data_IF_613996565184
#
_entry.id   IF_613996565184
#
_cell.length_a   1.000
_cell.length_b   1.000
_cell.length_c   1.000
_cell.angle_alpha   90.00
_cell.angle_beta   90.00
_cell.angle_gamma   90.00
#
_symmetry.space_group_name_H-M   'P 1'
#
loop_
_entity.id
_entity.type
_entity.pdbx_description
1 polymer ?
#
# COMPACT_ATOMS: atom_id res chain seq x y z
N UNK A 1 18.60 56.27 18.86
CA UNK A 1 16.91 56.23 18.83
C UNK A 1 16.62 55.03 17.84
N UNK A 2 15.64 53.94 18.54
CA UNK A 2 14.72 54.20 19.38
C UNK A 2 14.82 53.19 20.43
N UNK A 3 14.69 53.60 21.85
CA UNK A 3 14.44 52.72 22.84
C UNK A 3 13.06 53.08 24.08
N UNK A 4 12.29 52.14 23.19
CA UNK A 4 11.10 52.13 24.07
C UNK A 4 10.41 50.64 24.22
N UNK A 5 10.27 49.82 25.35
CA UNK A 5 9.53 49.07 25.40
C UNK A 5 10.10 48.10 26.78
N UNK A 6 11.06 48.03 27.35
CA UNK A 6 11.41 47.44 28.25
C UNK A 6 10.49 47.59 29.95
N UNK A 7 9.22 47.40 30.10
CA UNK A 7 8.94 48.06 31.25
C UNK A 7 7.30 47.04 31.89
N UNK A 8 7.42 45.99 31.81
CA UNK A 8 6.54 44.91 32.04
C UNK A 8 7.18 44.06 32.95
N UNK A 9 7.66 44.12 34.00
CA UNK A 9 8.68 43.10 34.00
C UNK A 9 8.86 43.77 35.70
N UNK A 10 7.82 42.92 36.45
CA UNK A 10 7.53 43.14 37.66
C UNK A 10 5.75 44.15 38.44
N UNK A 11 5.66 42.89 39.12
CA UNK A 11 4.44 42.94 39.81
C UNK A 11 3.45 42.02 39.80
N UNK A 12 3.60 40.81 40.53
CA UNK A 12 2.68 39.90 40.98
C UNK A 12 3.48 38.78 41.29
N UNK A 13 4.45 39.21 42.21
CA UNK A 13 4.86 37.85 43.00
C UNK A 13 3.77 38.33 44.64
N UNK A 14 3.38 36.78 44.94
CA UNK A 14 2.47 36.64 45.88
C UNK A 14 1.08 36.75 46.08
N UNK A 15 0.51 35.31 45.22
CA UNK A 15 -0.44 34.81 45.19
C UNK A 15 -0.09 33.20 45.58
N UNK A 16 -0.14 32.52 46.80
CA UNK A 16 -0.66 30.70 46.69
C UNK A 16 -0.26 30.12 46.91
N UNK A 17 0.90 29.91 48.09
CA UNK A 17 1.93 29.38 47.86
C UNK A 17 1.23 28.37 49.90
N UNK A 18 0.11 28.04 49.29
CA UNK A 18 -1.06 27.45 50.35
C UNK A 18 -2.18 26.71 49.26
N UNK A 19 -2.17 25.85 50.49
CA UNK A 19 -3.47 24.36 49.77
C UNK A 19 -2.90 23.58 47.77
N UNK A 20 -1.78 22.31 48.07
CA UNK A 20 -2.44 21.40 47.28
C UNK A 20 -1.57 20.21 47.92
N UNK A 21 -2.29 19.71 49.05
CA UNK A 21 -2.72 18.50 49.55
C UNK A 21 -4.17 18.39 49.04
N UNK A 22 -4.26 18.16 47.48
CA UNK A 22 -5.45 17.66 46.90
C UNK A 22 -5.77 16.45 47.22
N UNK A 23 -7.14 16.05 47.30
CA UNK A 23 -7.39 14.18 47.56
C UNK A 23 -7.05 13.73 46.60
N UNK A 24 -5.59 12.99 46.27
CA UNK A 24 -5.48 12.40 45.63
C UNK A 24 -6.57 10.98 45.67
N UNK A 25 -7.11 10.52 47.00
CA UNK A 25 -8.02 9.36 47.10
C UNK A 25 -9.37 9.73 46.54
N UNK A 26 -9.97 10.63 46.34
CA UNK A 26 -11.05 11.01 45.33
C UNK A 26 -11.45 10.85 44.11
N UNK A 27 -10.24 10.46 43.54
CA UNK A 27 -10.03 10.41 42.09
C UNK A 27 -9.92 8.58 41.76
N UNK A 28 -9.50 7.78 42.72
CA UNK A 28 -10.03 6.71 42.84
C UNK A 28 -11.15 5.99 42.69
N UNK A 29 -12.36 6.57 43.43
CA UNK A 29 -13.43 6.26 43.74
C UNK A 29 -14.45 6.25 42.09
N UNK A 30 -14.16 7.24 41.52
CA UNK A 30 -15.20 7.37 40.23
C UNK A 30 -14.10 6.50 39.30
N UNK A 31 -13.24 5.96 39.06
CA UNK A 31 -12.78 4.94 38.30
C UNK A 31 -13.19 3.45 38.24
N UNK A 32 -13.13 3.01 39.40
CA UNK A 32 -13.73 1.82 39.14
C UNK A 32 -14.89 1.98 39.57
N UNK A 33 -15.48 2.79 39.35
CA UNK A 33 -17.23 2.59 39.42
C UNK A 33 -17.54 2.79 37.49
N UNK A 34 -16.63 3.47 36.49
CA UNK A 34 -17.00 3.27 35.09
C UNK A 34 -16.39 2.37 34.69
N UNK A 35 -15.49 1.71 35.22
CA UNK A 35 -14.96 0.25 35.23
C UNK A 35 -15.89 -0.83 35.30
N UNK A 36 -15.91 -0.90 36.00
CA UNK A 36 -17.15 -2.13 36.84
C UNK A 36 -18.98 -1.65 35.94
N UNK A 37 -19.45 -0.42 35.70
CA UNK A 37 -19.90 -0.41 34.30
C UNK A 37 -19.64 -0.78 33.02
N UNK A 38 -18.72 -0.47 33.28
CA UNK A 38 -18.15 -0.81 31.54
C UNK A 38 -17.80 -2.26 31.36
N UNK A 39 -17.36 -3.05 32.84
CA UNK A 39 -17.54 -4.83 32.05
C UNK A 39 -18.77 -5.40 32.70
N UNK A 40 -19.77 -4.67 33.24
CA UNK A 40 -21.49 -5.06 33.28
C UNK A 40 -22.19 -4.82 31.59
N UNK A 41 -21.95 -3.69 31.02
CA UNK A 41 -21.97 -3.46 29.82
C UNK A 41 -22.07 -4.00 28.48
N UNK A 42 -20.19 -4.75 28.85
CA UNK A 42 -19.66 -5.61 27.60
C UNK A 42 -20.36 -7.07 28.50
N UNK A 43 -20.85 -7.03 29.14
CA UNK A 43 -20.78 -8.62 29.50
C UNK A 43 -22.38 -8.85 29.10
N UNK A 44 -23.55 -7.71 29.55
CA UNK A 44 -25.05 -7.60 28.64
C UNK A 44 -24.57 -7.67 27.41
N UNK A 45 -24.01 -6.78 26.80
CA UNK A 45 -23.91 -6.79 24.93
C UNK A 45 -23.23 -7.64 24.61
N UNK A 46 -22.29 -8.53 25.13
CA UNK A 46 -21.18 -9.66 24.27
C UNK A 46 -21.23 -10.63 25.16
N UNK A 47 -22.44 -11.06 25.13
CA UNK A 47 -22.72 -12.45 26.76
C UNK A 47 -21.96 -13.72 25.56
N UNK A 48 -22.49 -13.41 24.49
CA UNK A 48 -22.13 -15.08 23.84
C UNK A 48 -20.27 -15.29 23.53
N UNK A 49 -19.72 -13.77 23.71
CA UNK A 49 -18.61 -13.93 23.48
C UNK A 49 -17.08 -13.77 24.38
N UNK A 50 -17.63 -13.76 25.58
CA UNK A 50 -17.36 -13.13 27.04
C UNK A 50 -16.99 -14.43 27.99
N UNK A 51 -17.43 -15.58 27.30
CA UNK A 51 -17.37 -17.13 27.48
C UNK A 51 -18.12 -17.25 29.33
N UNK A 52 -17.17 -18.07 29.91
CA UNK A 52 -17.51 -17.85 31.80
C UNK A 52 -16.93 -16.72 32.30
N UNK A 53 -16.40 -15.43 31.89
CA UNK A 53 -15.67 -14.53 32.52
C UNK A 53 -16.64 -13.96 33.38
N UNK A 54 -16.70 -13.45 34.39
CA UNK A 54 -17.37 -12.70 35.84
C UNK A 54 -17.37 -11.20 35.63
N UNK A 55 -18.71 -10.38 36.07
CA UNK A 55 -18.49 -9.25 35.80
C UNK A 55 -16.99 -8.83 36.36
N UNK A 56 -16.46 -9.29 37.75
CA UNK A 56 -15.18 -8.85 38.59
C UNK A 56 -13.88 -9.33 37.67
N UNK A 57 -14.06 -10.24 37.21
CA UNK A 57 -12.70 -10.59 36.27
C UNK A 57 -12.44 -9.79 35.43
N UNK A 58 -13.34 -9.51 34.32
CA UNK A 58 -13.55 -8.12 33.29
C UNK A 58 -13.57 -7.10 33.95
N UNK A 59 -13.89 -6.53 34.78
CA UNK A 59 -13.48 -5.44 35.55
C UNK A 59 -12.43 -5.03 36.22
N UNK A 60 -11.46 -6.11 36.86
CA UNK A 60 -10.19 -6.08 37.11
C UNK A 60 -8.77 -5.68 35.89
N UNK A 61 -9.60 -6.65 34.96
CA UNK A 61 -8.27 -6.59 33.41
C UNK A 61 -8.73 -4.70 32.93
N UNK A 62 -9.88 -4.78 33.03
CA UNK A 62 -9.77 -2.91 32.40
C UNK A 62 -9.19 -2.31 33.31
N UNK A 63 -9.38 -2.33 34.81
CA UNK A 63 -8.93 -1.36 35.83
C UNK A 63 -7.52 -1.06 35.12
N UNK A 64 -6.87 -2.39 35.57
CA UNK A 64 -5.45 -2.53 35.05
C UNK A 64 -4.88 -2.17 33.90
N UNK A 65 -5.08 -2.59 33.06
CA UNK A 65 -5.49 -1.61 31.48
C UNK A 65 -5.50 0.09 31.51
N UNK A 66 -6.52 0.52 31.58
CA UNK A 66 -6.66 1.58 32.45
C UNK A 66 -5.85 2.58 33.13
N UNK A 67 -5.11 2.01 34.28
CA UNK A 67 -3.87 2.18 34.96
C UNK A 67 -2.75 2.04 34.43
N UNK A 68 -2.51 1.44 33.31
CA UNK A 68 -1.20 1.72 32.60
C UNK A 68 -1.16 2.23 31.50
N UNK A 69 -2.66 2.64 30.70
CA UNK A 69 -2.37 3.14 29.44
C UNK A 69 -3.42 4.39 29.22
N UNK A 70 -4.01 4.69 30.33
CA UNK A 70 -5.15 5.25 30.08
C UNK A 70 -6.46 5.46 29.95
N UNK A 71 -7.54 6.19 30.38
CA UNK A 71 -9.45 6.10 30.35
C UNK A 71 -9.60 5.78 29.45
N UNK A 72 -8.64 6.02 27.76
CA UNK A 72 -9.18 5.61 26.67
C UNK A 72 -9.62 4.00 26.31
N UNK A 73 -8.68 3.16 27.14
CA UNK A 73 -9.08 1.72 27.19
C UNK A 73 -10.79 1.78 27.43
N UNK A 74 -11.19 1.99 28.23
CA UNK A 74 -12.66 1.91 29.11
C UNK A 74 -13.56 2.22 27.79
N UNK A 75 -13.17 3.78 27.26
CA UNK A 75 -13.76 3.65 25.91
C UNK A 75 -13.86 2.48 24.52
N UNK A 76 -12.66 2.03 24.48
CA UNK A 76 -12.58 1.37 23.49
C UNK A 76 -13.03 -0.17 23.96
N UNK A 77 -12.91 -0.72 25.37
CA UNK A 77 -13.28 -1.91 25.68
C UNK A 77 -15.08 -1.89 25.72
N UNK A 78 -15.90 -0.77 26.07
CA UNK A 78 -17.08 -0.41 25.84
C UNK A 78 -17.10 -0.63 24.92
N UNK A 79 -17.00 0.01 23.80
CA UNK A 79 -17.12 -0.08 22.16
C UNK A 79 -17.30 -1.62 21.56
N UNK A 80 -15.57 -2.24 21.61
CA UNK A 80 -14.97 -3.34 20.85
C UNK A 80 -15.29 -4.67 21.61
N UNK A 81 -16.19 -4.55 23.15
CA UNK A 81 -16.24 -5.59 23.57
C UNK A 81 -14.81 -6.41 24.32
N UNK A 82 -14.70 -7.85 24.49
CA UNK A 82 -13.64 -8.61 24.89
C UNK A 82 -12.61 -8.60 24.13
N UNK A 83 -12.85 -8.58 22.84
CA UNK A 83 -11.72 -8.68 21.43
C UNK A 83 -10.94 -7.62 21.94
N UNK A 84 -11.50 -6.37 21.96
CA UNK A 84 -10.77 -5.07 22.18
C UNK A 84 -9.37 -5.03 23.12
N UNK A 85 -10.28 -5.91 24.57
CA UNK A 85 -9.58 -5.95 25.79
C UNK A 85 -8.00 -6.37 25.44
N UNK A 86 -8.47 -7.68 24.88
CA UNK A 86 -7.37 -8.86 24.56
C UNK A 86 -6.11 -8.17 23.53
N UNK A 87 -6.66 -7.59 22.50
CA UNK A 87 -5.88 -6.79 21.50
C UNK A 87 -5.35 -5.64 22.14
N UNK A 88 -5.63 -4.32 23.66
CA UNK A 88 -4.98 -3.64 23.99
C UNK A 88 -3.55 -4.75 24.90
N UNK A 89 -4.10 -5.61 25.53
CA UNK A 89 -3.16 -6.39 25.99
C UNK A 89 -2.62 -7.31 25.39
N UNK A 90 -2.68 -7.76 23.97
CA UNK A 90 -1.65 -8.56 23.24
C UNK A 90 -0.99 -7.27 22.63
N UNK A 91 -0.98 -6.08 22.75
CA UNK A 91 -0.21 -5.01 21.65
C UNK A 91 1.22 -4.87 23.13
N UNK A 92 0.97 -4.80 24.51
CA UNK A 92 1.90 -4.50 25.49
C UNK A 92 1.88 -3.18 25.20
N UNK A 93 3.74 -3.09 25.47
CA UNK A 93 3.48 -1.62 24.95
C UNK A 93 3.42 -0.94 23.87
N UNK A 94 3.00 -1.55 22.85
CA UNK A 94 2.25 -0.68 22.07
C UNK A 94 1.21 -0.13 21.64
N UNK A 95 0.35 -0.81 22.86
CA UNK A 95 -0.88 -0.15 22.84
C UNK A 95 -1.13 1.12 22.87
N UNK A 96 -0.50 2.07 23.45
CA UNK A 96 -0.71 3.30 23.10
C UNK A 96 -0.77 3.64 21.79
N UNK A 97 -0.02 3.10 20.89
CA UNK A 97 -0.61 3.11 19.16
C UNK A 97 -1.68 3.24 19.42
N UNK A 98 -1.77 1.83 19.38
CA UNK A 98 -3.45 1.02 19.10
C UNK A 98 -4.88 1.89 19.72
N UNK A 99 -4.72 2.42 20.47
CA UNK A 99 -5.31 3.58 21.18
C UNK A 99 -5.42 5.06 20.48
N UNK A 100 -4.66 5.46 20.72
CA UNK A 100 -4.39 6.28 19.42
C UNK A 100 -4.74 6.33 17.94
N UNK A 101 -4.81 5.43 17.29
CA UNK A 101 -5.04 5.06 16.16
C UNK A 101 -6.89 4.42 16.20
N UNK A 102 -7.36 3.98 17.49
CA UNK A 102 -8.42 4.23 17.82
C UNK A 102 -9.40 5.57 17.74
N UNK A 103 -8.85 6.55 18.78
CA UNK A 103 -8.94 7.68 19.00
C UNK A 103 -9.29 8.72 17.74
N UNK A 104 -8.33 8.55 16.84
CA UNK A 104 -8.51 9.19 15.85
C UNK A 104 -9.45 8.79 14.23
N UNK A 105 -9.62 7.42 14.39
CA UNK A 105 -10.72 6.82 13.48
C UNK A 105 -12.16 6.19 14.11
N UNK A 106 -12.30 6.42 15.38
CA UNK A 106 -13.39 5.66 16.23
C UNK A 106 -13.77 4.13 15.61
N UNK A 107 -14.57 4.13 15.75
CA UNK A 107 -15.41 2.64 15.46
C UNK A 107 -14.88 2.04 14.32
N UNK A 108 -14.52 2.89 13.15
CA UNK A 108 -13.96 2.09 12.01
C UNK A 108 -12.72 1.47 12.60
N UNK A 109 -12.06 1.74 13.21
CA UNK A 109 -10.60 0.75 14.02
C UNK A 109 -11.16 -0.30 14.70
N UNK A 110 -12.62 -0.39 15.36
CA UNK A 110 -12.58 -1.47 15.63
C UNK A 110 -11.92 -3.17 14.90
N UNK A 111 -12.67 -2.99 13.68
CA UNK A 111 -12.44 -3.73 12.41
C UNK A 111 -10.40 -4.41 12.45
N UNK A 112 -9.98 -3.43 12.15
CA UNK A 112 -8.75 -3.76 12.51
C UNK A 112 -8.26 -4.40 13.69
N UNK A 113 -8.27 -3.68 15.07
CA UNK A 113 -8.14 -3.76 16.56
C UNK A 113 -8.41 -5.90 17.10
N UNK A 114 -10.28 -5.56 15.96
CA UNK A 114 -10.53 -6.78 16.90
C UNK A 114 -10.04 -8.43 15.94
N UNK A 115 -9.42 -7.95 14.84
CA UNK A 115 -8.94 -9.37 13.93
C UNK A 115 -7.03 -9.39 14.35
N UNK A 116 -6.88 -10.60 14.90
CA UNK A 116 -5.03 -10.74 15.23
C UNK A 116 -4.21 -10.22 14.24
N UNK A 117 -4.51 -11.01 12.71
CA UNK A 117 -3.98 -10.46 12.09
C UNK A 117 -3.77 -9.50 11.13
N UNK A 118 -5.13 -8.42 11.31
CA UNK A 118 -4.84 -6.81 10.72
C UNK A 118 -3.91 -6.21 12.00
N UNK A 119 -4.47 -6.44 13.48
CA UNK A 119 -3.78 -5.98 14.08
C UNK A 119 -2.44 -5.83 14.14
N UNK A 120 -1.75 -7.45 13.83
CA UNK A 120 -0.52 -7.31 13.23
C UNK A 120 0.66 -6.72 12.21
N UNK A 121 -0.32 -6.54 11.50
CA UNK A 121 0.31 -5.54 10.20
C UNK A 121 0.11 -4.10 10.89
N UNK A 122 -0.88 -3.52 11.52
CA UNK A 122 -0.97 -2.57 12.11
C UNK A 122 0.44 -2.24 13.26
N UNK A 123 0.50 -3.31 14.12
CA UNK A 123 1.87 -2.93 15.01
C UNK A 123 2.60 -2.99 14.31
N UNK A 124 3.21 -3.95 13.23
CA UNK A 124 4.09 -3.85 12.54
C UNK A 124 4.77 -2.86 11.76
N UNK A 125 3.85 -2.61 10.59
CA UNK A 125 3.97 -1.60 9.56
C UNK A 125 3.12 -0.29 9.49
N UNK A 126 2.67 -0.08 10.64
CA UNK A 126 2.17 1.38 11.26
C UNK A 126 0.80 1.94 10.73
N UNK A 127 0.60 2.89 11.16
CA UNK A 127 -0.92 3.73 10.68
C UNK A 127 -1.09 3.64 9.32
N UNK A 128 -0.32 3.61 8.21
CA UNK A 128 -0.75 3.21 6.84
C UNK A 128 -1.46 2.08 6.84
N UNK A 129 -0.79 0.75 7.68
CA UNK A 129 -1.59 -0.28 7.55
C UNK A 129 -2.69 -0.35 7.92
N UNK A 130 -2.86 0.19 9.06
CA UNK A 130 -3.94 0.20 9.71
C UNK A 130 -5.03 1.00 8.71
N UNK A 131 -4.92 1.91 8.24
CA UNK A 131 -5.87 3.16 7.37
C UNK A 131 -6.20 2.00 6.21
N UNK A 132 -5.63 1.36 5.28
CA UNK A 132 -5.70 0.07 4.20
C UNK A 132 -6.21 -1.31 4.85
N UNK A 133 -5.97 -1.24 5.77
CA UNK A 133 -7.09 -2.65 6.26
C UNK A 133 -8.09 -1.90 6.55
N UNK A 134 -8.89 -0.87 7.12
CA UNK A 134 -9.96 -0.18 7.19
C UNK A 134 -10.33 0.49 6.44
N UNK A 135 -10.21 0.50 5.34
CA UNK A 135 -10.56 0.61 3.82
C UNK A 135 -11.21 0.01 3.24
N UNK A 136 -10.08 -1.15 3.05
CA UNK A 136 -10.04 -2.23 1.87
C UNK A 136 -10.38 -4.30 2.35
N UNK A 137 -9.99 -3.68 3.76
CA UNK A 137 -10.66 -5.12 4.31
C UNK A 137 -9.28 -5.93 4.18
N UNK A 138 -9.85 -7.39 3.98
CA UNK A 138 -8.50 -8.32 4.01
C UNK A 138 -8.05 -8.54 2.40
N UNK A 139 -8.37 -7.35 1.71
CA UNK A 139 -8.04 -7.73 0.28
C UNK A 139 -6.68 -7.19 0.20
N UNK A 140 -6.11 -6.20 1.43
CA UNK A 140 -4.56 -5.82 1.61
C UNK A 140 -3.69 -6.77 2.00
N UNK A 141 -4.17 -7.61 2.90
CA UNK A 141 -3.21 -8.95 3.52
C UNK A 141 -2.51 -8.83 3.05
N UNK A 142 -2.24 -9.68 1.83
CA UNK A 142 -1.00 -10.65 1.38
C UNK A 142 -0.45 -9.65 1.19
N UNK A 143 -0.65 -8.13 0.74
CA UNK A 143 -0.05 -7.36 -0.27
C UNK A 143 0.88 -6.95 0.31
N UNK A 144 0.59 -6.18 2.31
CA UNK A 144 1.15 -6.33 3.13
C UNK A 144 2.14 -6.97 3.71
N UNK A 145 1.88 -7.97 3.64
CA UNK A 145 2.20 -9.56 4.21
C UNK A 145 3.83 -9.30 3.62
N UNK A 146 3.42 -9.21 2.15
CA UNK A 146 4.67 -9.71 1.24
C UNK A 146 5.53 -8.33 1.12
N UNK A 147 5.01 -7.11 1.04
CA UNK A 147 5.73 -5.93 0.74
C UNK A 147 5.76 -4.70 1.64
N UNK A 148 5.32 -5.23 2.58
CA UNK A 148 5.43 -4.57 4.01
C UNK A 148 5.12 -3.09 3.56
N UNK A 149 5.60 -2.27 4.54
CA UNK A 149 5.53 -0.69 4.61
C UNK A 149 4.90 0.31 3.43
N UNK A 150 5.69 -0.59 2.30
CA UNK A 150 5.42 0.34 1.11
C UNK A 150 4.03 0.09 0.10
N UNK A 151 3.79 -1.48 0.67
CA UNK A 151 2.41 -1.82 0.07
C UNK A 151 1.38 -1.15 0.99
N UNK A 152 1.60 -0.89 2.16
CA UNK A 152 0.60 -0.56 2.87
C UNK A 152 0.41 1.10 2.75
N UNK A 153 1.55 2.03 2.67
CA UNK A 153 1.52 3.25 2.10
C UNK A 153 0.69 3.05 0.99
N UNK A 154 0.45 2.67 -0.16
CA UNK A 154 0.35 2.53 -1.46
C UNK A 154 -1.44 2.17 -1.33
N UNK A 155 -1.85 1.59 -0.30
CA UNK A 155 -3.44 1.36 -0.38
C UNK A 155 -3.76 2.22 0.64
N UNK A 156 -2.90 2.88 1.73
CA UNK A 156 -3.32 3.96 2.51
C UNK A 156 -4.17 5.34 1.61
N UNK A 157 -3.16 5.22 0.25
CA UNK A 157 -3.79 6.62 -0.19
C UNK A 157 -4.26 6.02 -1.46
N UNK A 158 -4.75 4.66 -2.07
CA UNK A 158 -6.25 4.03 -2.56
C UNK A 158 -7.40 4.74 -1.79
N UNK A 159 -7.76 4.85 -2.53
CA UNK A 159 -9.74 5.92 -2.09
C UNK A 159 -10.38 4.70 -2.72
N UNK A 160 -10.32 4.12 -3.80
CA UNK A 160 -11.77 3.60 -4.50
C UNK A 160 -11.57 1.81 -4.47
N UNK A 161 -12.31 0.86 -3.59
CA UNK A 161 -11.68 -0.55 -3.21
C UNK A 161 -11.87 -0.96 -4.12
N UNK A 162 -12.03 -0.90 -5.99
CA UNK A 162 -11.99 -1.29 -7.05
C UNK A 162 -10.81 -1.39 -7.33
N UNK A 163 -9.97 -0.19 -7.36
CA UNK A 163 -8.29 -0.42 -7.58
C UNK A 163 -7.76 -1.01 -6.53
N UNK A 164 -8.26 -0.72 -5.22
CA UNK A 164 -7.49 -1.98 -4.23
C UNK A 164 -7.53 -3.25 -4.80
N UNK A 165 -8.81 -3.92 -5.26
CA UNK A 165 -8.76 -5.25 -5.30
C UNK A 165 -7.85 -5.84 -6.85
N UNK A 166 -7.79 -4.28 -7.96
CA UNK A 166 -6.61 -4.61 -9.05
C UNK A 166 -5.47 -5.08 -8.97
N UNK A 167 -4.88 -4.35 -7.63
CA UNK A 167 -3.30 -4.53 -7.14
C UNK A 167 -3.30 -5.90 -6.53
N UNK A 168 -4.34 -5.85 -5.51
CA UNK A 168 -4.32 -7.17 -5.50
C UNK A 168 -4.44 -8.48 -6.03
N UNK A 169 -5.18 -8.33 -6.80
CA UNK A 169 -5.38 -9.66 -8.57
C UNK A 169 -3.83 -9.32 -8.78
N UNK A 170 -3.45 -8.21 -9.39
CA UNK A 170 -1.98 -8.37 -9.86
C UNK A 170 -0.81 -8.90 -9.07
N UNK A 171 -0.86 -8.62 -7.49
CA UNK A 171 0.35 -9.19 -6.58
C UNK A 171 0.04 -10.66 -6.63
N UNK A 172 -1.75 -11.16 -6.66
CA UNK A 172 -1.74 -12.81 -6.78
C UNK A 172 -1.20 -13.46 -7.94
N UNK A 173 -1.07 -12.72 -9.53
CA UNK A 173 -1.19 -13.39 -10.78
C UNK A 173 0.24 -13.58 -10.88
N UNK A 174 0.85 -12.77 -9.70
CA UNK A 174 2.66 -12.33 -10.20
C UNK A 174 2.74 -11.04 -11.14
N UNK A 175 2.23 -10.84 -11.60
CA UNK A 175 2.11 -9.46 -12.78
C UNK A 175 3.45 -8.47 -11.53
N UNK A 176 3.22 -8.13 -10.51
CA UNK A 176 4.33 -7.43 -10.10
C UNK A 176 5.40 -7.57 -10.11
N UNK A 177 5.38 -8.99 -9.53
CA UNK A 177 7.08 -10.17 -9.65
C UNK A 177 7.64 -9.75 -11.20
N UNK A 178 6.52 -9.50 -11.92
CA UNK A 178 6.71 -9.95 -13.64
C UNK A 178 7.53 -8.23 -13.81
N UNK A 179 6.81 -7.20 -13.06
CA UNK A 179 7.74 -5.44 -13.30
C UNK A 179 9.22 -5.64 -12.48
N UNK A 180 8.79 -6.79 -11.80
CA UNK A 180 10.91 -6.28 -11.02
C UNK A 180 10.56 -4.91 -10.22
N UNK A 181 10.06 -3.97 -10.24
CA UNK A 181 10.13 -2.62 -9.44
C UNK A 181 9.19 -2.34 -8.15
N UNK A 182 8.41 -3.34 -8.29
CA UNK A 182 7.25 -3.03 -7.76
C UNK A 182 7.18 -2.27 -6.39
N UNK A 183 8.33 -2.04 -5.42
CA UNK A 183 8.17 -1.13 -4.19
C UNK A 183 8.49 0.51 -5.18
N UNK A 184 9.21 0.72 -5.93
CA UNK A 184 9.13 1.88 -6.70
C UNK A 184 7.72 2.16 -7.42
N UNK A 185 7.16 1.52 -7.47
CA UNK A 185 5.67 1.61 -8.10
C UNK A 185 4.49 1.91 -7.00
N UNK A 186 4.67 1.37 -5.63
CA UNK A 186 4.05 1.81 -4.30
C UNK A 186 4.65 2.97 -4.00
N UNK A 187 5.84 3.39 -4.12
CA UNK A 187 5.97 4.84 -4.20
C UNK A 187 5.67 5.63 -4.73
N UNK A 188 5.26 5.95 -6.28
CA UNK A 188 4.63 6.29 -7.30
C UNK A 188 3.32 6.51 -6.92
N UNK A 189 2.23 5.48 -6.31
CA UNK A 189 1.03 5.18 -5.93
C UNK A 189 1.17 6.05 -5.09
N UNK A 190 1.97 6.18 -3.80
CA UNK A 190 2.04 7.16 -2.54
C UNK A 190 2.44 8.12 -2.71
N UNK A 191 3.10 8.52 -3.89
CA UNK A 191 4.08 10.19 -4.01
C UNK A 191 3.33 11.55 -3.56
N UNK A 192 2.08 11.35 -3.87
CA UNK A 192 1.17 12.88 -4.01
C UNK A 192 0.10 12.52 -2.54
N UNK A 193 -0.17 13.69 -1.58
CA UNK A 193 -1.88 13.26 -1.42
C UNK A 193 -2.76 14.11 -2.25
N UNK A 194 -2.68 14.48 -2.62
CA UNK A 194 -3.68 14.83 -4.38
C UNK A 194 -4.82 13.90 -4.06
N UNK A 195 -5.99 14.40 -3.75
CA UNK A 195 -7.23 13.36 -3.71
C UNK A 195 -7.37 12.96 -5.55
N UNK A 196 -7.24 11.56 -5.24
CA UNK A 196 -7.64 10.73 -6.39
C UNK A 196 -6.36 10.45 -6.80
N UNK A 197 -5.15 10.88 -6.62
CA UNK A 197 -3.95 10.71 -7.56
C UNK A 197 -3.47 8.84 -7.49
N UNK A 198 -3.41 8.51 -6.43
CA UNK A 198 -3.56 7.03 -6.30
C UNK A 198 -4.45 6.12 -7.32
N UNK A 199 -5.39 6.67 -7.18
CA UNK A 199 -6.53 5.98 -7.84
C UNK A 199 -6.16 6.17 -9.67
N UNK A 200 -6.12 7.69 -10.03
CA UNK A 200 -5.54 7.62 -11.71
C UNK A 200 -4.18 6.82 -11.38
N UNK A 201 -3.36 6.75 -10.71
CA UNK A 201 -2.12 5.78 -11.34
C UNK A 201 -2.10 4.68 -11.22
N UNK A 202 -3.44 4.12 -10.27
CA UNK A 202 -3.82 2.62 -10.23
C UNK A 202 -4.88 2.08 -11.54
N UNK A 203 -5.53 2.95 -12.26
CA UNK A 203 -5.91 2.82 -13.18
C UNK A 203 -4.82 2.64 -14.33
N UNK A 204 -3.87 3.51 -14.46
CA UNK A 204 -2.89 3.97 -15.65
C UNK A 204 -2.01 2.20 -15.12
N UNK A 205 -1.82 1.57 -14.39
CA UNK A 205 -1.07 0.58 -13.77
C UNK A 205 -1.42 -0.32 -14.79
N UNK A 206 -2.96 -0.30 -14.11
CA UNK A 206 -3.71 -1.78 -14.29
C UNK A 206 -3.61 -2.01 -16.22
N UNK A 207 -4.32 -0.59 -16.99
CA UNK A 207 -4.32 -0.39 -18.66
C UNK A 207 -2.85 -1.20 -18.96
N UNK A 208 -2.00 -0.34 -18.50
CA UNK A 208 -0.66 -0.72 -19.12
C UNK A 208 -0.03 -1.73 -18.88
N UNK A 209 -0.10 -2.53 -17.92
CA UNK A 209 0.63 -3.72 -17.05
C UNK A 209 1.42 -4.58 -17.93
N UNK A 210 1.17 -4.21 -19.09
CA UNK A 210 2.18 -5.66 -20.06
C UNK A 210 2.94 -4.63 -20.07
N UNK A 211 3.06 -3.52 -20.63
CA UNK A 211 4.08 -2.12 -21.54
C UNK A 211 5.14 -1.96 -20.15
N UNK A 212 4.39 -1.81 -19.07
CA UNK A 212 5.39 -1.77 -17.79
C UNK A 212 6.38 -3.18 -17.60
N UNK A 213 5.80 -4.32 -17.91
CA UNK A 213 7.20 -5.27 -17.68
C UNK A 213 8.67 -4.67 -18.24
N UNK A 214 8.05 -3.95 -19.61
CA UNK A 214 9.58 -3.48 -20.64
C UNK A 214 10.13 -2.49 -19.82
N UNK A 215 11.51 -2.72 -19.16
CA UNK A 215 12.45 -2.48 -18.42
C UNK A 215 12.52 -0.27 -19.00
N UNK A 216 12.47 -0.39 -20.08
CA UNK A 216 12.64 1.19 -20.07
C UNK A 216 11.36 1.63 -20.20
N UNK A 217 10.19 1.56 -20.37
CA UNK A 217 8.89 1.97 -20.76
C UNK A 217 8.65 2.40 -18.94
N UNK A 218 9.36 1.22 -18.07
CA UNK A 218 8.78 1.31 -16.26
C UNK A 218 9.88 2.37 -15.55
N UNK A 219 10.81 2.27 -16.40
CA UNK A 219 11.98 3.50 -15.80
C UNK A 219 11.61 5.05 -16.28
N UNK A 220 10.92 5.26 -17.45
CA UNK A 220 10.62 6.23 -17.64
C UNK A 220 9.09 6.87 -17.21
N UNK A 221 8.41 5.59 -17.26
CA UNK A 221 7.38 6.06 -16.24
C UNK A 221 7.34 6.35 -14.53
N UNK A 222 8.65 5.99 -14.12
CA UNK A 222 8.86 5.79 -12.63
C UNK A 222 9.51 7.26 -12.80
N UNK A 223 10.51 7.91 -13.50
CA UNK A 223 10.91 9.17 -13.64
C UNK A 223 10.05 10.17 -13.54
N UNK A 224 8.95 10.01 -14.10
CA UNK A 224 7.86 11.11 -14.71
C UNK A 224 6.25 10.55 -15.10
N UNK A 225 5.47 9.94 -13.68
CA UNK A 225 4.42 9.49 -13.87
C UNK A 225 3.53 10.14 -14.42
N UNK A 226 3.68 11.92 -13.93
CA UNK A 226 2.42 12.51 -13.78
C UNK A 226 2.46 12.76 -15.30
N UNK A 227 2.88 12.97 -16.88
CA UNK A 227 3.05 12.98 -18.21
C UNK A 227 2.59 11.69 -18.50
N UNK A 228 2.66 10.37 -18.31
CA UNK A 228 1.89 9.03 -18.77
C UNK A 228 0.73 9.44 -18.25
N UNK A 229 0.34 9.59 -16.47
CA UNK A 229 -1.22 9.57 -16.12
C UNK A 229 -2.16 10.66 -16.82
N UNK A 230 -1.48 11.43 -17.20
CA UNK A 230 -2.44 13.06 -17.92
C UNK A 230 -2.11 12.38 -19.22
N UNK A 231 -2.44 11.67 -20.06
CA UNK A 231 -2.17 11.37 -21.54
C UNK A 231 -0.88 11.91 -21.89
N UNK A 232 -0.15 12.94 -21.75
CA UNK A 232 0.71 13.70 -22.51
C UNK A 232 1.95 12.74 -23.33
N UNK A 233 2.36 11.83 -22.20
CA UNK A 233 3.12 10.86 -22.94
C UNK A 233 2.29 9.42 -23.23
N UNK A 234 2.40 8.79 -24.18
CA UNK A 234 2.43 6.88 -24.57
C UNK A 234 3.42 6.29 -24.24
N UNK A 235 3.27 5.15 -23.12
CA UNK A 235 3.79 4.72 -22.75
C UNK A 235 4.12 3.08 -23.72
N UNK A 236 2.83 2.75 -24.66
CA UNK A 236 2.88 1.92 -25.80
C UNK A 236 4.41 2.43 -26.61
N UNK A 237 4.07 3.66 -26.77
CA UNK A 237 5.37 4.25 -27.92
C UNK A 237 6.74 3.61 -27.59
N UNK A 238 7.11 3.85 -26.05
CA UNK A 238 8.33 3.52 -25.80
C UNK A 238 8.47 2.20 -25.20
N UNK A 239 7.35 1.28 -25.08
CA UNK A 239 7.39 -0.24 -25.26
C UNK A 239 7.38 -0.91 -26.77
N UNK A 240 7.23 -0.57 -27.50
CA UNK A 240 7.15 -0.62 -28.90
C UNK A 240 8.61 -0.44 -29.45
N UNK A 241 9.27 1.18 -29.65
CA UNK A 241 10.34 1.35 -29.88
C UNK A 241 11.72 0.26 -29.17
N UNK A 242 11.49 0.28 -27.78
CA UNK A 242 12.13 -0.83 -27.05
C UNK A 242 12.40 -2.27 -27.53
N UNK A 243 11.12 -2.59 -27.64
CA UNK A 243 10.98 -3.97 -28.36
C UNK A 243 11.44 -4.26 -29.50
N UNK A 244 11.35 -3.52 -30.71
CA UNK A 244 10.93 -4.14 -31.86
C UNK A 244 12.96 -3.20 -32.10
N UNK A 245 13.69 -2.41 -31.55
CA UNK A 245 14.95 -2.59 -31.21
C UNK A 245 15.65 -3.47 -30.74
N UNK A 246 15.19 -4.42 -29.59
CA UNK A 246 16.44 -4.94 -28.97
C UNK A 246 15.58 -6.87 -30.15
N UNK A 247 14.63 -6.57 -30.69
CA UNK A 247 14.46 -7.65 -31.82
C UNK A 247 14.92 -7.97 -32.46
N UNK A 248 14.89 -6.95 -32.95
CA UNK A 248 15.87 -6.77 -34.50
C UNK A 248 16.94 -6.60 -34.35
N UNK A 249 17.68 -6.19 -33.27
CA UNK A 249 19.30 -6.72 -32.71
C UNK A 249 19.77 -7.92 -32.53
N UNK A 250 18.45 -8.50 -32.52
CA UNK A 250 18.79 -10.07 -32.12
C UNK A 250 18.54 -11.10 -33.05
N UNK A 251 17.62 -10.54 -33.79
CA UNK A 251 17.91 -11.21 -35.22
C UNK A 251 18.71 -11.17 -36.10
N UNK A 252 19.25 -9.51 -35.93
CA UNK A 252 20.84 -8.93 -36.94
C UNK A 252 21.42 -10.45 -36.35
N UNK A 253 21.56 -10.35 -34.94
CA UNK A 253 23.07 -11.27 -34.48
C UNK A 253 22.61 -12.83 -34.50
N UNK A 254 21.50 -13.33 -34.73
CA UNK A 254 21.10 -14.86 -34.84
C UNK A 254 21.04 -15.33 -36.37
N UNK A 255 20.55 -14.36 -37.11
CA UNK A 255 20.00 -14.85 -38.33
C UNK A 255 22.26 -14.47 -39.18
N UNK A 256 22.47 -15.63 -39.71
CA UNK A 256 23.63 -15.48 -40.49
C UNK A 256 23.76 -14.97 -41.69
N UNK A 257 23.70 -13.55 -42.09
CA UNK A 257 23.16 -12.92 -43.50
C UNK A 257 24.20 -13.50 -44.20
N UNK A 258 25.39 -13.90 -44.60
CA UNK A 258 25.99 -14.70 -45.14
C UNK A 258 25.32 -16.00 -45.62
N UNK A 259 24.56 -16.72 -45.33
CA UNK A 259 23.27 -17.69 -45.39
C UNK A 259 22.35 -17.22 -46.63
N UNK A 260 21.95 -15.89 -45.93
CA UNK A 260 20.66 -15.60 -46.80
C UNK A 260 21.13 -14.36 -48.32
N UNK A 261 22.53 -14.03 -48.14
CA UNK A 261 23.00 -13.78 -49.07
C UNK A 261 23.48 -14.54 -50.43
N UNK A 262 23.84 -15.54 -49.80
CA UNK A 262 24.30 -16.88 -50.66
C UNK A 262 23.04 -17.76 -51.19
N UNK A 263 21.69 -17.52 -50.39
CA UNK A 263 20.06 -18.12 -51.04
C UNK A 263 20.46 -17.09 -52.11
N UNK A 264 19.76 -15.46 -51.83
CA UNK A 264 19.79 -15.16 -53.18
C UNK A 264 20.62 -15.17 -53.94
N UNK A 265 21.60 -15.21 -53.99
CA UNK A 265 22.77 -15.14 -55.00
C UNK A 265 22.53 -16.57 -55.80
N UNK A 266 21.90 -17.34 -55.23
CA UNK A 266 21.74 -18.55 -55.75
C UNK A 266 20.73 -18.66 -56.86
N UNK A 267 19.89 -18.02 -55.94
CA UNK A 267 18.20 -17.71 -56.77
C UNK A 267 18.27 -16.81 -57.87
N UNK A 268 19.01 -15.51 -57.96
CA UNK A 268 19.32 -14.79 -58.77
C UNK A 268 20.50 -15.61 -60.13
N UNK A 269 21.30 -16.32 -59.70
CA UNK A 269 22.23 -17.44 -60.78
C UNK A 269 21.00 -18.15 -61.12
N UNK A 270 20.86 -18.88 -61.06
CA UNK A 270 19.18 -19.88 -61.48
C UNK A 270 18.44 -19.18 -62.26
N UNK A 271 18.30 -17.79 -61.81
CA UNK A 271 17.44 -17.21 -62.47
C UNK A 271 17.72 -16.74 -64.31
N UNK A 272 19.42 -15.99 -63.88
CA UNK A 272 20.07 -15.71 -65.17
C UNK A 272 20.25 -16.97 -65.78
N UNK A 273 20.59 -18.65 -65.47
CA UNK A 273 21.00 -19.31 -66.29
C UNK A 273 19.26 -20.61 -67.14
N UNK A 274 18.53 -19.67 -66.46
CA UNK A 274 17.11 -20.27 -66.72
C UNK A 274 16.90 -19.29 -68.16
N UNK A 275 17.50 -17.61 -68.11
CA UNK A 275 16.96 -17.06 -69.12
C UNK A 275 18.25 -17.50 -70.01
N UNK A 276 19.00 -18.22 -69.69
CA UNK A 276 20.16 -18.11 -70.97
C UNK A 276 20.22 -19.90 -71.74
N UNK A 277 19.68 -20.60 -70.72
CA UNK A 277 19.07 -21.73 -71.41
C UNK A 277 17.69 -21.76 -72.54
N UNK A 278 16.83 -20.72 -71.63
CA UNK A 278 15.92 -20.60 -72.96
C UNK A 278 16.25 -19.84 -74.55
N UNK A 279 17.23 -18.69 -73.94
CA UNK A 279 18.16 -17.86 -75.28
C UNK A 279 18.45 -19.30 -76.21
N UNK A 280 19.18 -20.29 -75.47
CA UNK A 280 20.29 -20.79 -76.09
C UNK A 280 19.43 -22.24 -77.14
N UNK A 281 17.93 -22.61 -76.37
CA UNK A 281 17.43 -23.57 -77.19
C UNK A 281 16.79 -22.75 -78.38
N UNK A 282 16.54 -21.10 -77.91
CA UNK A 282 15.16 -20.89 -79.10
C UNK A 282 16.37 -20.42 -80.12
N UNK A 283 17.38 -20.45 -80.13
CA UNK A 283 18.28 -20.52 -81.45
C UNK A 283 18.84 -21.95 -82.28
N UNK A 284 18.74 -22.80 -81.40
CA UNK A 284 18.89 -24.03 -81.85
C UNK A 284 17.54 -24.51 -82.69
N UNK A 285 16.30 -23.90 -82.61
CA UNK A 285 15.35 -24.10 -83.05
C UNK A 285 15.00 -23.58 -84.72
N UNK A 286 15.88 -22.59 -84.73
CA UNK A 286 16.21 -21.66 -85.82
C UNK A 286 17.15 -22.16 -87.03
N UNK A 287 18.21 -23.21 -86.87
CA UNK A 287 18.52 -23.78 -87.61
C UNK A 287 18.43 -25.40 -87.91
N UNK A 288 16.99 -25.30 -87.86
CA UNK A 288 16.63 -27.07 -88.18
C UNK A 288 15.74 -25.98 -89.35
#
# INVERSE_FOLDING_TARGET
MSRRGLHWVMVVCFVGLGLGIGPAALLGQGKSRAVREAAEYILRKFAKEAGEETVETLARRIERLAFKHGDEVIQLAKKGGPAAIHAVEEAGERAPRLLKFYAQHGENALWVISRPQSMTFFLKHGEDAGVALMRHGQVVEPVIEQWGTSGAKAFARITDSQQARRLAIMHNSGELAKIGRTEELFEVIAKKSEPGWADRVMDFIWRHKGALTVTAALAAFLAEPEAFINGVKDITQIAAENTVGKMAEGIAHSVNWTVIFLALLGVLGSLIGLRWYWHYRAGRQARL
#
